data_IF_655598885484
#
_entry.id   IF_655598885484
#
_cell.length_a   1.000
_cell.length_b   1.000
_cell.length_c   1.000
_cell.angle_alpha   90.00
_cell.angle_beta   90.00
_cell.angle_gamma   90.00
#
_symmetry.space_group_name_H-M   'P 1'
#
loop_
_entity.id
_entity.type
_entity.pdbx_description
1 polymer ?
#
# COMPACT_ATOMS: atom_id res chain seq x y z
N UNK A 1 -1.27 -10.44 6.75
CA UNK A 1 -0.37 -9.61 5.96
C UNK A 1 0.51 -10.37 5.05
N UNK A 2 0.70 -11.46 4.55
CA UNK A 2 1.72 -12.69 3.32
C UNK A 2 0.59 -12.04 2.05
N UNK A 3 0.26 -11.06 1.92
CA UNK A 3 -0.67 -11.36 0.94
C UNK A 3 -0.29 -9.62 -0.14
N UNK A 4 0.14 -8.64 0.71
CA UNK A 4 0.49 -7.54 -0.06
C UNK A 4 1.94 -7.35 0.43
N UNK A 5 2.76 -6.85 -0.87
CA UNK A 5 4.48 -6.50 -0.72
C UNK A 5 4.78 -5.10 0.01
N UNK A 6 5.42 -4.66 0.44
CA UNK A 6 5.63 -3.32 1.41
C UNK A 6 5.76 -2.39 0.97
N UNK A 7 5.55 -2.20 -0.80
CA UNK A 7 5.35 -0.93 -1.83
C UNK A 7 4.06 -0.70 -1.64
N UNK A 8 3.33 -2.12 -2.04
CA UNK A 8 1.64 -2.17 -1.89
C UNK A 8 1.29 -1.29 -0.80
N UNK A 9 1.79 -1.85 0.40
CA UNK A 9 1.09 -1.61 1.83
C UNK A 9 1.56 0.29 1.48
N UNK A 10 2.25 0.99 1.38
CA UNK A 10 2.92 2.27 1.31
C UNK A 10 2.18 2.97 0.65
N UNK A 11 1.57 2.61 -0.67
CA UNK A 11 0.78 2.79 -2.21
C UNK A 11 -0.81 3.43 -1.14
N UNK A 12 -1.40 2.10 -0.18
CA UNK A 12 -2.25 2.20 0.46
C UNK A 12 -2.31 2.84 2.28
N UNK A 13 -1.32 3.17 2.30
CA UNK A 13 -0.81 4.04 3.28
C UNK A 13 -0.75 5.41 3.04
N UNK A 14 -0.52 6.17 1.85
CA UNK A 14 -0.53 7.35 1.24
C UNK A 14 -2.19 7.84 0.78
N UNK A 15 -2.53 6.88 -0.27
CA UNK A 15 -3.80 7.06 -0.69
C UNK A 15 -5.27 6.39 -0.60
N UNK A 16 -4.85 5.55 0.38
CA UNK A 16 -6.29 4.49 0.83
C UNK A 16 -6.83 5.08 2.29
N UNK A 17 -7.78 4.49 2.34
CA UNK A 17 -9.06 4.77 3.59
C UNK A 17 -9.53 3.66 3.76
N UNK A 18 -10.36 3.21 4.86
CA UNK A 18 -11.21 2.33 4.93
C UNK A 18 -12.10 1.91 3.69
N UNK A 19 -12.16 2.31 3.10
CA UNK A 19 -13.61 2.03 2.06
C UNK A 19 -12.49 1.22 0.80
N UNK A 20 -12.56 -0.13 0.16
CA UNK A 20 -11.63 -0.53 -0.47
C UNK A 20 -12.23 0.30 -1.90
N UNK A 21 -13.73 0.63 -1.97
CA UNK A 21 -13.79 0.91 -3.79
C UNK A 21 -13.44 2.90 -3.27
N UNK A 22 -13.34 3.64 -2.64
CA UNK A 22 -12.33 5.02 -2.21
C UNK A 22 -11.10 4.24 -2.37
N UNK A 23 -10.81 3.78 -2.18
CA UNK A 23 -9.25 3.24 -1.99
C UNK A 23 -8.64 3.08 -3.76
N UNK A 24 -9.04 2.24 -4.34
CA UNK A 24 -9.29 1.75 -5.80
C UNK A 24 -9.55 3.00 -6.57
N UNK A 25 -10.70 3.81 -6.32
CA UNK A 25 -11.01 5.03 -7.24
C UNK A 25 -9.16 6.24 -6.97
N UNK A 26 -9.12 6.51 -5.69
CA UNK A 26 -8.25 6.73 -5.67
C UNK A 26 -7.07 6.97 -6.54
N UNK A 27 -6.40 5.11 -6.22
CA UNK A 27 -5.57 4.75 -6.95
C UNK A 27 -5.13 4.79 -8.20
N UNK A 28 -6.40 4.60 -8.31
CA UNK A 28 -6.47 4.78 -10.44
C UNK A 28 -6.12 6.26 -10.66
N UNK A 29 -6.51 7.08 -9.93
CA UNK A 29 -6.50 8.44 -10.21
C UNK A 29 -5.17 9.07 -10.02
N UNK A 30 -4.38 8.43 -9.31
CA UNK A 30 -2.73 8.08 -8.99
C UNK A 30 -2.06 8.05 -10.06
N UNK A 31 -2.46 6.51 -10.74
CA UNK A 31 -1.63 5.94 -12.07
C UNK A 31 -1.56 6.86 -12.90
N UNK A 32 -3.64 7.64 -13.47
CA UNK A 32 -3.92 8.30 -14.60
C UNK A 32 -2.73 9.49 -14.24
N UNK A 33 -2.05 10.09 -13.51
CA UNK A 33 -1.53 11.14 -13.15
C UNK A 33 -0.28 10.48 -13.29
N UNK A 34 0.33 9.17 -12.98
CA UNK A 34 1.59 9.08 -13.04
C UNK A 34 2.43 9.14 -14.30
N UNK A 35 3.90 9.81 -14.22
CA UNK A 35 4.25 9.73 -15.55
C UNK A 35 5.57 8.81 -15.40
N UNK A 36 5.78 7.95 -14.14
CA UNK A 36 6.40 6.46 -14.56
C UNK A 36 5.59 5.67 -14.64
N UNK A 37 5.59 4.88 -15.66
CA UNK A 37 5.27 3.37 -16.04
C UNK A 37 5.09 2.16 -15.47
N UNK A 38 6.25 2.03 -14.70
CA UNK A 38 6.22 1.29 -13.50
C UNK A 38 5.59 1.59 -12.61
N UNK A 39 5.19 2.29 -11.93
CA UNK A 39 4.80 2.85 -11.00
C UNK A 39 3.24 2.85 -11.37
N UNK A 40 2.83 3.07 -12.28
CA UNK A 40 1.29 2.77 -13.60
C UNK A 40 1.21 1.49 -13.03
N UNK A 41 2.00 0.55 -13.57
CA UNK A 41 1.56 -0.77 -13.90
C UNK A 41 1.74 -1.64 -12.31
N UNK A 42 2.56 -0.85 -11.34
CA UNK A 42 2.39 -1.40 -10.17
C UNK A 42 0.71 -0.85 -9.46
N UNK A 43 0.47 0.32 -9.70
CA UNK A 43 -0.75 0.47 -9.26
C UNK A 43 -2.05 -0.21 -10.21
N UNK A 44 -1.86 -0.54 -11.07
CA UNK A 44 -2.88 -1.06 -11.56
C UNK A 44 -3.00 -2.94 -11.27
N UNK A 45 -1.81 -3.25 -11.44
CA UNK A 45 -1.74 -5.14 -10.34
C UNK A 45 -2.35 -4.74 -8.73
N UNK A 46 -1.74 -3.37 -8.15
CA UNK A 46 -1.97 -3.29 -6.82
C UNK A 46 -4.29 -3.47 -6.68
N UNK A 47 -4.52 -2.53 -7.36
CA UNK A 47 -6.45 -2.36 -7.87
C UNK A 47 -6.68 -3.81 -7.96
N UNK A 48 -6.47 -4.73 -8.50
CA UNK A 48 -6.72 -5.90 -9.35
C UNK A 48 -6.42 -6.87 -7.93
N UNK A 49 -5.69 -6.95 -7.11
CA UNK A 49 -5.07 -7.61 -6.48
C UNK A 49 -5.71 -7.47 -5.36
N UNK A 50 -6.42 -6.20 -4.77
CA UNK A 50 -7.72 -5.75 -4.05
C UNK A 50 -8.96 -6.27 -4.21
N UNK A 51 -9.21 -6.95 -5.04
CA UNK A 51 -10.57 -7.63 -5.86
C UNK A 51 -10.30 -8.66 -5.62
N UNK A 52 -9.76 -9.75 -4.77
CA UNK A 52 -9.35 -10.96 -4.60
C UNK A 52 -10.13 -11.09 -3.19
N UNK A 53 -11.46 -12.30 -3.45
CA UNK A 53 -12.30 -12.44 -2.09
C UNK A 53 -12.32 -12.14 -1.05
N UNK A 54 -10.71 -13.13 -0.60
CA UNK A 54 -10.24 -12.79 0.38
C UNK A 54 -9.73 -11.61 1.13
N UNK A 55 -8.62 -10.72 0.31
CA UNK A 55 -8.67 -9.32 0.83
C UNK A 55 -9.44 -8.05 0.27
N UNK A 56 -10.63 -8.48 -0.37
CA UNK A 56 -11.42 -7.41 -0.71
C UNK A 56 -12.93 -7.69 0.66
N UNK A 57 -12.86 -8.57 1.43
CA UNK A 57 -13.89 -8.84 2.40
C UNK A 57 -12.88 -8.94 3.55
N UNK A 58 -11.83 -8.28 4.23
CA UNK A 58 -10.68 -7.98 4.89
C UNK A 58 -9.96 -6.70 4.83
N UNK A 59 -10.77 -5.87 4.16
CA UNK A 59 -9.97 -4.90 3.31
C UNK A 59 -9.50 -3.64 4.54
N UNK A 60 -11.08 -3.35 5.30
CA UNK A 60 -10.91 -2.44 6.33
C UNK A 60 -10.02 -2.33 6.95
N UNK A 61 -9.87 -3.84 8.02
CA UNK A 61 -8.71 -4.50 8.87
C UNK A 61 -7.47 -4.87 8.27
N UNK A 62 -7.17 -4.50 7.14
CA UNK A 62 -5.71 -4.31 6.42
C UNK A 62 -5.48 -3.06 6.57
N UNK A 63 -6.43 -2.45 6.24
CA UNK A 63 -5.82 -0.55 6.01
C UNK A 63 -5.67 -0.50 7.32
N UNK A 64 -6.34 -0.83 8.61
CA UNK A 64 -6.08 0.00 10.13
C UNK A 64 -4.45 -1.10 10.44
N UNK A 65 -4.11 -2.05 10.38
CA UNK A 65 -2.98 -2.71 10.32
C UNK A 65 -1.40 -2.26 9.70
N UNK A 66 -2.13 -1.85 8.14
CA UNK A 66 -1.14 -0.94 7.36
C UNK A 66 -1.29 0.66 7.92
N UNK A 67 -2.20 1.13 8.39
CA UNK A 67 -2.24 2.48 9.33
C UNK A 67 -1.06 2.46 10.71
N UNK A 68 -1.20 1.15 10.87
CA UNK A 68 -0.46 0.88 12.73
C UNK A 68 0.98 0.67 12.44
N UNK A 69 1.44 -0.21 11.16
CA UNK A 69 2.67 -0.31 10.74
C UNK A 69 3.22 1.04 10.07
N UNK A 70 2.84 1.96 9.72
CA UNK A 70 3.61 3.18 9.01
C UNK A 70 3.09 4.54 9.84
N UNK A 71 2.20 4.17 10.87
CA UNK A 71 2.60 5.32 11.99
C UNK A 71 4.06 5.79 12.16
N UNK A 72 3.98 7.23 12.15
CA UNK A 72 5.58 7.50 13.10
C UNK A 72 5.21 7.51 14.44
N UNK A 73 6.61 6.49 14.62
CA UNK A 73 6.68 6.52 16.29
C UNK A 73 6.79 7.89 17.13
N UNK A 74 5.67 7.87 18.24
CA UNK A 74 5.24 9.01 18.98
C UNK A 74 6.26 8.74 19.70
N UNK A 75 7.44 8.05 20.07
CA UNK A 75 7.70 7.82 21.23
C UNK A 75 7.18 6.78 22.11
N UNK A 76 6.04 6.23 21.98
CA UNK A 76 5.33 5.50 22.89
C UNK A 76 5.92 4.10 22.65
N UNK A 77 5.77 3.88 21.99
CA UNK A 77 5.97 1.89 21.20
C UNK A 77 7.71 1.69 21.71
N UNK A 78 7.44 0.58 22.54
CA UNK A 78 8.74 0.00 23.08
C UNK A 78 9.89 -0.49 22.19
N UNK A 79 11.30 -0.15 21.94
CA UNK A 79 12.14 -0.46 21.31
C UNK A 79 12.36 -1.62 20.63
N UNK A 80 12.39 -2.10 19.13
CA UNK A 80 12.24 -2.84 18.51
C UNK A 80 11.13 -3.34 17.52
N UNK A 81 10.37 -2.17 17.25
CA UNK A 81 9.16 -2.31 16.39
C UNK A 81 9.34 -1.69 15.26
N UNK A 82 10.27 -0.67 14.74
CA UNK A 82 10.44 0.28 13.79
C UNK A 82 11.68 0.41 13.26
N UNK A 83 11.39 -0.50 12.13
CA UNK A 83 12.50 -0.93 11.15
C UNK A 83 11.96 -1.79 10.16
N UNK A 84 11.18 -1.10 9.00
CA UNK A 84 11.09 -1.84 7.72
C UNK A 84 11.19 -0.32 6.29
N UNK A 85 12.49 -0.95 6.09
CA UNK A 85 13.12 -0.22 4.75
C UNK A 85 12.44 0.82 4.16
N UNK A 86 13.76 1.83 3.63
CA UNK A 86 13.72 2.02 2.16
C UNK A 86 13.11 1.30 1.07
N UNK A 87 12.16 1.85 0.15
CA UNK A 87 12.06 1.09 -0.79
C UNK A 87 13.37 1.01 -1.92
N UNK A 88 13.58 -0.31 -2.45
CA UNK A 88 14.64 -0.86 -3.60
C UNK A 88 13.62 -0.02 -4.77
N UNK A 89 14.92 0.66 -5.28
CA UNK A 89 14.38 1.19 -6.53
C UNK A 89 14.66 0.13 -7.63
N UNK A 90 13.98 -1.09 -7.49
CA UNK A 90 13.95 -2.27 -8.56
C UNK A 90 13.87 -1.79 -9.75
N UNK A 91 13.01 -0.73 -10.75
CA UNK A 91 13.05 -0.29 -11.89
C UNK A 91 14.14 0.06 -12.52
N UNK A 92 15.54 0.12 -12.18
CA UNK A 92 16.56 0.72 -13.00
C UNK A 92 17.34 -0.64 -13.56
N UNK A 93 16.68 -2.13 -13.29
CA UNK A 93 17.34 -2.89 -13.85
C UNK A 93 16.29 -3.84 -15.04
N UNK A 94 17.02 -3.15 -16.21
CA UNK A 94 16.59 -3.71 -17.82
C UNK A 94 15.45 -2.99 -18.07
#
# INVERSE_FOLDING_TARGET
>A
MRYLKVEEMQLIYWFGCPNLKNTKERLRSVALLATNNCMKRRIIRLCNKLERRGLSEQYSVIYFHICELFSPDDGTRPPGTSALMVPNDDCMAA
#
